data_IF_403638062404
#
_entry.id   IF_403638062404
#
_cell.length_a   1.000
_cell.length_b   1.000
_cell.length_c   1.000
_cell.angle_alpha   90.00
_cell.angle_beta   90.00
_cell.angle_gamma   90.00
#
_symmetry.space_group_name_H-M   'P 1'
#
loop_
_entity.id
_entity.type
_entity.pdbx_description
1 polymer ?
#
# COMPACT_ATOMS: atom_id res chain seq x y z
N UNK A 1 -6.01 33.86 2.77
CA UNK A 1 -5.78 34.92 1.71
C UNK A 1 -5.10 35.96 1.84
N UNK A 2 -3.73 35.93 1.82
CA UNK A 2 -2.52 37.03 2.67
C UNK A 2 -2.46 37.47 1.22
N UNK A 3 -2.76 38.91 0.91
CA UNK A 3 -2.85 39.72 -0.38
C UNK A 3 -1.21 40.25 0.08
N UNK A 4 -0.35 40.06 -1.03
CA UNK A 4 0.61 40.55 -1.06
C UNK A 4 0.40 42.02 -1.51
N UNK A 5 0.62 43.04 -1.20
CA UNK A 5 0.77 44.64 -1.77
C UNK A 5 2.46 44.54 -2.12
N UNK A 6 2.68 44.76 -3.44
CA UNK A 6 3.36 45.20 -3.79
C UNK A 6 3.96 46.86 -3.66
N UNK A 7 4.61 47.02 -3.09
CA UNK A 7 4.68 48.45 -2.49
C UNK A 7 6.18 48.65 -3.18
N UNK A 8 6.47 48.89 -4.67
CA UNK A 8 7.96 49.21 -4.98
C UNK A 8 7.58 50.71 -4.82
N UNK A 9 8.50 51.62 -3.68
CA UNK A 9 9.35 52.43 -3.14
C UNK A 9 9.97 53.00 -4.30
N UNK A 10 9.81 53.78 -5.25
CA UNK A 10 11.19 54.29 -6.08
C UNK A 10 11.31 55.60 -4.93
N UNK A 11 12.16 55.81 -4.76
CA UNK A 11 13.20 56.61 -3.93
C UNK A 11 13.68 57.47 -4.61
N UNK A 12 13.36 58.76 -5.31
CA UNK A 12 13.51 59.67 -6.29
C UNK A 12 14.73 60.42 -5.54
N UNK A 13 16.09 60.04 -5.69
CA UNK A 13 17.03 60.47 -5.33
C UNK A 13 16.98 62.02 -5.55
N UNK A 14 17.16 62.78 -5.54
CA UNK A 14 17.95 64.80 -5.34
C UNK A 14 18.32 64.75 -3.86
N UNK A 15 19.43 64.91 -3.87
CA UNK A 15 20.17 65.98 -2.29
C UNK A 15 20.89 64.75 -2.16
N UNK A 16 22.70 64.59 -1.61
CA UNK A 16 23.45 63.80 -1.37
C UNK A 16 22.67 63.72 0.29
N UNK A 17 21.75 63.16 0.62
CA UNK A 17 21.65 61.93 2.03
C UNK A 17 21.81 60.62 2.06
N UNK A 18 23.35 60.51 2.42
CA UNK A 18 22.84 59.10 2.71
C UNK A 18 21.38 58.42 4.09
N UNK A 19 20.21 58.30 3.25
CA UNK A 19 19.89 57.48 4.43
C UNK A 19 19.73 56.43 4.91
N UNK A 20 20.00 56.18 5.66
CA UNK A 20 19.95 54.98 6.63
C UNK A 20 18.30 53.90 5.92
N UNK A 21 18.92 52.97 5.31
CA UNK A 21 18.07 52.35 5.18
C UNK A 21 17.13 51.38 6.05
N UNK A 22 16.08 52.21 6.45
CA UNK A 22 15.50 51.24 7.95
C UNK A 22 14.87 49.74 7.61
N UNK A 23 15.56 48.66 8.25
CA UNK A 23 15.25 47.02 8.27
C UNK A 23 13.77 47.55 7.88
N UNK A 24 13.05 47.31 5.84
CA UNK A 24 11.43 46.96 6.47
C UNK A 24 11.61 45.96 7.10
N UNK A 25 10.56 45.83 7.93
CA UNK A 25 9.39 44.40 8.38
C UNK A 25 9.18 43.67 7.20
N UNK A 26 9.34 42.59 6.97
CA UNK A 26 8.57 41.92 5.60
C UNK A 26 7.32 40.66 6.66
N UNK A 27 7.90 40.05 7.53
CA UNK A 27 7.03 38.86 8.42
C UNK A 27 8.41 38.94 9.30
N UNK A 28 7.35 37.72 10.34
CA UNK A 28 8.29 36.93 11.19
C UNK A 28 8.24 35.30 10.81
N UNK A 29 9.15 35.15 10.87
CA UNK A 29 10.32 33.72 10.93
C UNK A 29 9.48 32.46 10.96
N UNK A 30 8.85 31.66 10.62
CA UNK A 30 8.12 30.87 11.08
C UNK A 30 8.44 30.10 11.50
N UNK A 31 9.72 29.56 11.99
CA UNK A 31 10.20 28.77 12.31
C UNK A 31 10.88 29.07 14.32
N UNK A 32 11.41 30.38 14.10
CA UNK A 32 12.06 31.29 15.48
C UNK A 32 10.78 32.66 15.96
N UNK A 33 9.65 32.48 15.67
CA UNK A 33 8.90 33.47 15.99
C UNK A 33 9.79 35.07 15.41
N UNK A 34 10.82 35.49 15.42
CA UNK A 34 11.49 36.92 15.35
C UNK A 34 11.57 37.16 14.05
N UNK A 35 11.53 39.21 14.08
CA UNK A 35 11.00 39.68 12.68
C UNK A 35 12.02 39.37 11.24
N UNK A 36 11.65 39.48 10.27
CA UNK A 36 12.71 39.16 9.04
C UNK A 36 12.56 40.13 8.62
N UNK A 37 13.74 41.24 8.44
CA UNK A 37 14.27 42.20 7.47
C UNK A 37 14.12 42.08 5.71
N UNK A 38 14.90 40.96 5.79
CA UNK A 38 14.85 39.96 4.01
C UNK A 38 14.71 38.69 4.34
N UNK A 39 14.06 37.97 3.31
CA UNK A 39 14.07 36.66 3.80
C UNK A 39 14.23 36.01 2.31
N UNK A 40 15.39 35.12 1.92
CA UNK A 40 15.88 34.53 0.38
C UNK A 40 14.92 33.21 0.77
N UNK A 41 14.45 32.60 1.72
CA UNK A 41 13.85 31.58 2.20
C UNK A 41 12.32 31.94 2.17
N UNK A 42 11.23 30.81 1.52
CA UNK A 42 10.13 30.53 1.36
C UNK A 42 9.87 29.39 0.94
N UNK A 43 9.56 28.77 1.57
CA UNK A 43 8.76 27.20 1.34
C UNK A 43 7.07 27.17 1.55
N UNK A 44 6.24 26.96 1.08
CA UNK A 44 5.04 26.71 1.55
C UNK A 44 4.34 28.25 1.79
N UNK A 45 4.39 29.14 0.84
CA UNK A 45 3.92 30.98 1.58
C UNK A 45 4.51 30.56 3.05
N UNK A 46 5.74 30.24 3.51
CA UNK A 46 6.49 31.00 4.83
C UNK A 46 7.97 31.30 4.75
N UNK A 47 7.70 32.12 5.54
CA UNK A 47 9.49 33.00 5.58
C UNK A 47 10.37 32.42 6.65
N UNK A 48 11.65 32.06 6.50
CA UNK A 48 12.46 31.75 7.38
C UNK A 48 13.49 32.49 7.20
N UNK A 49 14.20 32.71 8.05
CA UNK A 49 16.43 32.90 8.19
C UNK A 49 16.48 31.55 8.08
N UNK A 50 17.84 31.99 7.20
CA UNK A 50 18.79 31.25 6.37
C UNK A 50 19.08 29.55 7.53
N UNK A 51 19.26 30.26 8.50
CA UNK A 51 19.58 29.05 9.47
C UNK A 51 18.73 28.07 10.14
N UNK A 52 17.28 29.18 10.14
CA UNK A 52 16.36 28.93 10.71
C UNK A 52 15.20 27.62 9.85
N UNK A 53 15.81 27.82 8.30
CA UNK A 53 15.19 26.93 7.01
C UNK A 53 15.50 25.65 7.33
N UNK A 54 17.18 25.76 7.62
CA UNK A 54 17.73 24.32 7.85
C UNK A 54 17.56 23.46 8.78
N UNK A 55 17.25 24.11 10.23
CA UNK A 55 16.92 23.56 11.57
C UNK A 55 15.48 22.98 11.26
N UNK A 56 14.78 23.95 10.62
CA UNK A 56 13.44 23.44 10.22
C UNK A 56 13.29 22.15 9.38
N UNK A 57 14.01 22.14 8.27
CA UNK A 57 14.12 20.86 7.33
C UNK A 57 15.43 19.65 8.08
N UNK A 58 15.81 19.87 8.73
CA UNK A 58 16.40 18.47 9.79
C UNK A 58 15.45 17.98 10.73
N UNK A 59 14.81 18.92 11.45
CA UNK A 59 13.36 18.51 12.38
C UNK A 59 12.68 18.15 11.77
N UNK A 60 12.09 18.82 10.38
CA UNK A 60 11.03 17.90 9.87
C UNK A 60 11.58 16.36 9.23
N UNK A 61 12.32 16.33 8.34
CA UNK A 61 12.87 15.10 8.22
C UNK A 61 13.33 14.11 9.20
N UNK A 62 13.18 14.57 10.42
CA UNK A 62 13.28 13.62 11.91
C UNK A 62 11.95 13.46 12.04
N UNK A 63 11.00 14.09 11.94
CA UNK A 63 9.68 14.19 12.57
C UNK A 63 9.41 12.99 11.04
N UNK A 64 9.79 13.47 10.24
CA UNK A 64 9.02 11.99 9.27
C UNK A 64 9.78 10.70 8.95
N UNK A 65 10.37 10.51 9.41
CA UNK A 65 11.35 9.25 10.09
C UNK A 65 10.78 8.48 10.86
N UNK A 66 10.46 9.32 11.92
CA UNK A 66 9.52 9.11 13.32
C UNK A 66 8.24 8.18 13.10
N UNK A 67 7.25 9.55 12.34
CA UNK A 67 6.27 9.24 11.89
C UNK A 67 5.70 8.04 10.90
N UNK A 68 6.68 7.64 9.76
CA UNK A 68 7.28 6.55 8.94
C UNK A 68 7.84 5.05 9.82
N UNK A 69 8.37 5.13 11.05
CA UNK A 69 8.33 4.14 11.86
C UNK A 69 7.39 3.93 12.58
N UNK A 70 6.45 4.97 13.16
CA UNK A 70 5.22 4.50 13.98
C UNK A 70 4.01 4.10 12.75
N UNK A 71 4.09 4.47 11.83
CA UNK A 71 2.89 3.90 10.72
C UNK A 71 2.96 2.09 10.63
N UNK A 72 4.57 2.16 10.33
CA UNK A 72 4.82 0.24 10.10
C UNK A 72 4.57 -0.26 11.43
N UNK A 73 4.74 0.08 12.70
CA UNK A 73 4.49 -0.65 13.88
C UNK A 73 2.97 -0.72 14.37
N UNK A 74 2.29 0.34 13.81
CA UNK A 74 0.72 0.65 14.09
C UNK A 74 0.10 -0.65 13.08
N UNK A 75 0.82 -0.51 11.53
CA UNK A 75 0.35 -1.73 10.52
C UNK A 75 0.72 -3.21 10.78
N UNK A 76 1.99 -3.21 11.81
CA UNK A 76 2.42 -4.67 11.92
C UNK A 76 1.34 -4.95 13.24
N UNK A 77 1.16 -4.24 14.06
CA UNK A 77 0.25 -4.33 15.54
C UNK A 77 -1.15 -4.36 15.35
N UNK A 78 -1.80 -3.86 14.17
CA UNK A 78 -2.91 -3.92 13.97
C UNK A 78 -2.87 -5.11 12.38
N UNK A 79 -2.11 -5.65 11.73
CA UNK A 79 -2.17 -7.16 11.12
C UNK A 79 -1.75 -8.57 12.35
N UNK A 80 -1.26 -8.39 13.70
CA UNK A 80 -1.41 -9.76 15.02
C UNK A 80 -2.54 -9.31 15.33
N UNK A 81 -3.47 -8.24 15.04
CA UNK A 81 -4.84 -8.30 15.95
C UNK A 81 -5.87 -8.61 15.11
N UNK A 82 -5.20 -8.75 13.86
CA UNK A 82 -6.18 -9.67 12.70
C UNK A 82 -6.71 -11.14 12.77
N UNK A 83 -4.99 -11.05 12.99
CA UNK A 83 -4.72 -12.35 12.74
C UNK A 83 -5.19 -13.51 14.36
N UNK A 84 -4.89 -12.61 15.45
CA UNK A 84 -5.36 -12.96 16.70
C UNK A 84 -6.85 -13.18 16.85
N UNK A 85 -7.94 -12.48 16.45
CA UNK A 85 -9.02 -12.66 16.77
C UNK A 85 -9.61 -13.95 15.57
N UNK A 86 -8.60 -14.61 15.00
CA UNK A 86 -9.26 -15.58 13.82
C UNK A 86 -9.09 -17.35 15.17
N UNK A 87 -10.51 -17.72 15.39
CA UNK A 87 -10.25 -18.65 16.23
C UNK A 87 -10.30 -20.12 16.33
N UNK A 88 -9.13 -20.02 14.64
CA UNK A 88 -8.26 -21.43 14.32
C UNK A 88 -6.73 -21.11 14.39
N UNK A 89 -6.43 -19.82 14.54
CA UNK A 89 -4.81 -20.01 14.14
C UNK A 89 -4.49 -19.58 15.24
N UNK A 90 -3.31 -20.82 14.99
CA UNK A 90 -2.10 -20.88 16.16
C UNK A 90 -1.03 -19.92 15.96
N UNK A 91 -1.35 -18.70 16.90
CA UNK A 91 -0.19 -17.45 16.10
C UNK A 91 1.63 -18.13 16.52
N UNK A 92 1.37 -18.77 17.25
CA UNK A 92 2.92 -19.52 17.54
C UNK A 92 3.61 -19.90 16.24
N UNK A 93 2.31 -20.65 15.33
CA UNK A 93 3.72 -21.38 14.31
C UNK A 93 3.74 -19.77 13.26
N UNK A 94 3.05 -18.80 13.05
CA UNK A 94 3.63 -17.84 12.38
C UNK A 94 4.56 -16.51 13.13
N UNK A 95 5.51 -17.32 14.17
CA UNK A 95 6.40 -16.37 14.79
C UNK A 95 7.44 -15.74 13.86
N UNK A 96 7.73 -16.56 13.11
CA UNK A 96 9.03 -16.40 12.15
C UNK A 96 8.77 -15.88 10.71
N UNK A 97 7.42 -15.98 10.21
CA UNK A 97 6.43 -15.18 9.28
C UNK A 97 6.33 -13.67 9.80
N UNK A 98 5.71 -13.53 10.60
CA UNK A 98 5.35 -12.01 11.23
C UNK A 98 6.91 -11.49 11.66
N UNK A 99 7.72 -12.01 12.32
CA UNK A 99 9.29 -11.28 12.05
C UNK A 99 9.77 -10.99 11.17
N UNK A 100 9.51 -11.86 9.77
CA UNK A 100 10.16 -11.80 8.75
C UNK A 100 9.73 -10.08 7.69
N UNK A 101 8.11 -10.56 7.95
CA UNK A 101 7.63 -9.04 7.55
C UNK A 101 7.42 -8.45 8.51
N UNK A 102 8.02 -8.05 9.58
CA UNK A 102 8.27 -7.33 10.30
C UNK A 102 9.43 -6.10 9.88
N UNK A 103 10.44 -6.95 10.05
CA UNK A 103 11.90 -6.33 9.28
C UNK A 103 12.13 -5.83 7.75
N UNK A 104 11.03 -6.61 7.30
CA UNK A 104 11.29 -6.14 5.64
C UNK A 104 10.00 -4.69 5.98
N UNK A 105 9.03 -4.60 6.34
CA UNK A 105 8.73 -3.22 6.66
C UNK A 105 9.62 -2.69 7.46
N UNK A 106 10.19 -2.65 8.52
CA UNK A 106 11.29 -1.68 9.05
C UNK A 106 12.21 -1.21 7.97
N UNK A 107 12.70 -2.20 7.35
CA UNK A 107 13.93 -1.67 6.25
C UNK A 107 13.15 -1.13 4.55
N UNK A 108 12.18 -1.37 4.41
CA UNK A 108 11.62 -0.20 3.53
C UNK A 108 9.97 -0.33 3.84
N UNK A 109 9.58 1.01 4.31
CA UNK A 109 7.83 1.03 5.15
C UNK A 109 7.61 0.80 4.02
N UNK A 110 8.00 0.94 2.05
CA UNK A 110 6.68 0.98 1.29
C UNK A 110 6.29 -0.35 0.33
N UNK A 111 7.24 -1.41 1.29
CA UNK A 111 6.60 -2.69 1.16
C UNK A 111 5.24 -3.53 1.44
N UNK A 112 5.12 -2.34 2.84
CA UNK A 112 3.25 -2.36 2.03
C UNK A 112 2.25 -1.66 2.29
N UNK A 113 1.28 -1.46 1.86
CA UNK A 113 0.30 -0.37 2.08
C UNK A 113 -0.12 -0.44 2.96
N UNK A 114 -0.69 -1.70 3.41
CA UNK A 114 -2.17 -2.07 4.31
C UNK A 114 -1.60 -3.37 5.50
N UNK A 115 -1.98 -3.20 6.43
CA UNK A 115 -1.94 -4.38 7.64
C UNK A 115 -2.57 -5.34 7.09
N UNK A 116 -3.70 -5.83 5.83
CA UNK A 116 -4.00 -6.84 5.40
C UNK A 116 -3.38 -7.75 4.54
N UNK A 117 -1.96 -6.42 3.41
CA UNK A 117 -1.19 -7.28 2.83
C UNK A 117 -0.24 -7.60 4.06
N UNK A 118 -0.21 -7.19 4.93
CA UNK A 118 1.18 -8.25 5.90
C UNK A 118 0.59 -9.30 6.24
N UNK A 119 -0.67 -9.48 6.59
CA UNK A 119 -1.17 -10.76 6.81
C UNK A 119 -0.98 -12.21 6.09
N UNK A 120 -2.02 -11.27 4.83
CA UNK A 120 -1.18 -12.20 3.62
C UNK A 120 0.17 -12.76 3.46
N UNK A 121 1.02 -11.89 3.92
CA UNK A 121 2.35 -11.92 3.55
C UNK A 121 2.96 -12.96 4.44
N UNK A 122 2.08 -13.09 5.72
CA UNK A 122 2.77 -14.02 6.94
C UNK A 122 2.52 -15.21 6.39
N UNK A 123 1.07 -15.51 6.06
CA UNK A 123 0.26 -16.30 5.90
C UNK A 123 1.16 -17.34 4.69
N UNK A 124 1.69 -16.54 3.36
CA UNK A 124 2.04 -16.81 2.38
C UNK A 124 3.86 -17.41 2.68
N UNK A 125 4.33 -16.56 3.71
CA UNK A 125 5.81 -17.43 4.06
C UNK A 125 5.36 -18.40 5.12
N UNK A 126 4.25 -18.93 6.14
CA UNK A 126 4.37 -19.72 6.97
C UNK A 126 4.24 -21.03 6.34
N UNK A 127 3.47 -20.68 4.93
CA UNK A 127 3.25 -21.38 3.83
C UNK A 127 4.51 -22.58 3.24
N UNK A 128 5.29 -21.76 3.27
CA UNK A 128 6.98 -21.51 2.74
C UNK A 128 6.87 -20.96 1.06
N UNK A 129 5.85 -20.19 1.15
CA UNK A 129 5.58 -19.67 -0.41
C UNK A 129 6.29 -18.63 -0.74
N UNK A 130 7.05 -18.68 -1.61
CA UNK A 130 8.10 -17.70 -2.33
C UNK A 130 7.19 -16.56 -3.10
N UNK A 131 7.67 -15.69 -2.25
CA UNK A 131 6.76 -14.04 -2.77
C UNK A 131 7.78 -12.98 -2.97
N UNK A 132 7.59 -12.05 -3.48
CA UNK A 132 8.12 -10.78 -3.66
C UNK A 132 7.19 -9.79 -4.10
N UNK A 133 7.12 -8.97 -2.81
CA UNK A 133 6.56 -8.28 -2.01
C UNK A 133 6.84 -6.68 -2.94
N UNK A 134 5.58 -6.37 -3.34
CA UNK A 134 5.40 -4.65 -4.28
C UNK A 134 6.43 -4.64 -5.58
N UNK A 135 6.23 -5.34 -6.01
CA UNK A 135 6.65 -5.88 -7.42
C UNK A 135 6.51 -4.76 -8.34
N UNK A 136 7.68 -4.68 -8.87
CA UNK A 136 7.57 -3.17 -10.02
C UNK A 136 6.99 -4.07 -11.47
N UNK A 137 5.98 -3.61 -11.89
CA UNK A 137 5.32 -3.77 -13.47
C UNK A 137 4.88 -2.65 -14.61
N UNK A 138 6.03 -1.94 -15.44
CA UNK A 138 6.09 -1.12 -15.87
C UNK A 138 5.69 0.05 -14.69
N UNK A 139 4.25 1.45 -14.90
CA UNK A 139 4.20 2.42 -13.96
C UNK A 139 3.49 2.05 -12.64
N UNK A 140 3.34 0.56 -12.68
CA UNK A 140 2.21 0.04 -11.74
C UNK A 140 3.28 -0.89 -10.29
N UNK A 141 2.71 -1.55 -9.90
CA UNK A 141 3.22 -2.32 -8.37
C UNK A 141 1.85 -3.56 -8.39
N UNK A 142 2.85 -4.83 -8.85
CA UNK A 142 1.56 -5.68 -7.67
C UNK A 142 1.97 -6.06 -5.83
N UNK A 143 0.98 -6.06 -5.41
CA UNK A 143 1.35 -6.30 -4.10
C UNK A 143 2.02 -7.53 -3.94
N UNK A 144 1.73 -8.78 -4.21
CA UNK A 144 2.66 -10.22 -3.47
C UNK A 144 2.26 -10.68 -5.15
N UNK A 145 3.77 -10.70 -5.71
CA UNK A 145 4.26 -11.57 -6.99
C UNK A 145 4.26 -13.19 -6.69
N UNK A 146 3.87 -14.05 -6.54
CA UNK A 146 4.24 -15.25 -6.10
C UNK A 146 4.75 -16.19 -7.58
N UNK A 147 5.72 -16.66 -7.72
CA UNK A 147 6.62 -16.67 -8.95
C UNK A 147 6.54 -18.03 -9.52
N UNK A 148 6.27 -18.80 -8.41
CA UNK A 148 6.37 -20.18 -8.71
C UNK A 148 5.11 -21.17 -9.02
N UNK A 149 3.67 -20.04 -8.68
CA UNK A 149 2.70 -20.25 -9.17
C UNK A 149 2.21 -19.20 -10.54
N UNK A 150 2.96 -18.70 -10.87
CA UNK A 150 2.48 -17.04 -11.44
C UNK A 150 1.63 -16.97 -11.53
N UNK A 151 1.27 -16.24 -10.62
CA UNK A 151 0.44 -15.50 -9.73
C UNK A 151 0.32 -14.36 -9.21
N UNK A 152 0.17 -12.93 -9.61
CA UNK A 152 0.05 -12.05 -9.53
C UNK A 152 -1.30 -11.38 -8.32
N UNK A 153 -1.36 -11.30 -6.92
CA UNK A 153 -1.98 -11.18 -5.65
C UNK A 153 -1.97 -9.64 -5.69
N UNK A 154 -3.42 -9.33 -5.84
CA UNK A 154 -3.52 -7.99 -5.75
C UNK A 154 -4.87 -7.98 -4.31
N UNK A 155 -4.44 -7.24 -3.46
CA UNK A 155 -5.52 -7.08 -2.03
C UNK A 155 -6.60 -5.88 -2.06
N UNK A 156 -7.00 -6.16 -2.07
CA UNK A 156 -8.40 -4.56 -2.19
C UNK A 156 -9.16 -4.46 -1.27
N UNK A 157 -9.04 -3.04 -0.99
CA UNK A 157 -9.73 -2.25 0.45
C UNK A 157 -10.89 -2.21 0.17
N UNK A 158 -11.76 -1.87 0.73
CA UNK A 158 -13.00 -2.11 0.73
C UNK A 158 -13.13 -0.49 -0.33
N UNK A 159 -12.75 0.40 -0.51
CA UNK A 159 -12.78 1.72 -1.73
C UNK A 159 -12.89 0.96 -2.95
N UNK A 160 -12.16 -0.50 -3.26
CA UNK A 160 -12.14 -0.77 -4.48
C UNK A 160 -13.42 -1.28 -5.69
N UNK A 161 -14.69 -1.44 -4.38
CA UNK A 161 -15.88 -1.78 -5.13
C UNK A 161 -16.57 -1.04 -6.12
N UNK A 162 -16.17 0.24 -6.22
CA UNK A 162 -16.54 1.02 -7.26
C UNK A 162 -15.50 1.49 -8.59
N UNK A 163 -14.56 0.76 -8.86
CA UNK A 163 -13.78 0.66 -9.80
C UNK A 163 -13.56 -0.18 -10.80
N UNK A 164 -14.39 -0.71 -11.38
CA UNK A 164 -14.68 -2.03 -12.23
C UNK A 164 -13.81 -2.25 -13.47
N UNK A 165 -14.09 -0.63 -13.88
CA UNK A 165 -13.79 -0.90 -15.69
C UNK A 165 -11.98 -0.16 -15.21
N UNK A 166 -11.36 0.23 -14.36
CA UNK A 166 -10.16 0.99 -14.02
C UNK A 166 -9.31 -0.80 -13.70
N UNK A 167 -10.01 -1.20 -12.78
CA UNK A 167 -9.15 -2.65 -12.61
C UNK A 167 -9.25 -3.37 -13.17
N UNK A 168 -9.76 -3.57 -14.46
CA UNK A 168 -9.86 -4.68 -15.68
C UNK A 168 -8.93 -4.29 -16.58
N UNK A 169 -8.50 -2.75 -16.75
CA UNK A 169 -7.88 -2.34 -17.36
C UNK A 169 -6.13 -2.29 -17.40
N UNK A 170 -6.13 -2.35 -15.87
CA UNK A 170 -4.98 -2.36 -14.69
C UNK A 170 -4.63 -4.12 -14.81
N UNK A 171 -5.85 -5.06 -15.13
CA UNK A 171 -5.21 -6.78 -14.94
C UNK A 171 -4.68 -6.91 -16.19
N UNK A 172 -5.40 -6.41 -17.53
CA UNK A 172 -4.53 -6.73 -18.66
C UNK A 172 -3.61 -5.96 -19.01
N UNK A 173 -3.37 -4.75 -18.50
CA UNK A 173 -1.67 -4.28 -18.68
C UNK A 173 -0.38 -5.18 -17.90
N UNK A 174 -0.97 -5.46 -16.31
CA UNK A 174 -0.54 -6.39 -15.64
C UNK A 174 0.39 -8.17 -16.55
N UNK A 175 -1.06 -8.62 -17.02
CA UNK A 175 -0.50 -9.51 -17.30
C UNK A 175 -0.11 -9.69 -18.78
N UNK A 176 -0.43 -8.64 -19.62
CA UNK A 176 0.60 -8.80 -20.87
C UNK A 176 1.85 -8.14 -20.55
N UNK A 177 2.31 -7.73 -19.36
CA UNK A 177 3.86 -7.20 -19.12
C UNK A 177 4.62 -8.98 -18.65
N UNK A 178 3.71 -9.20 -17.87
CA UNK A 178 4.30 -10.51 -17.16
C UNK A 178 4.34 -11.58 -18.09
N UNK A 179 3.69 -11.85 -19.07
CA UNK A 179 3.56 -12.92 -20.02
C UNK A 179 4.50 -12.71 -21.39
N UNK A 180 5.19 -11.19 -20.87
CA UNK A 180 6.54 -11.06 -22.49
C UNK A 180 7.74 -11.91 -21.89
N UNK A 181 7.65 -12.32 -20.73
CA UNK A 181 9.12 -13.08 -21.03
C UNK A 181 8.10 -14.83 -20.09
N UNK A 182 7.45 -15.11 -19.83
CA UNK A 182 6.90 -16.31 -19.76
C UNK A 182 5.44 -16.18 -19.72
N UNK A 183 5.18 -16.84 -19.48
CA UNK A 183 3.55 -17.11 -20.19
C UNK A 183 2.92 -18.12 -19.21
N UNK A 184 1.29 -17.62 -19.13
CA UNK A 184 0.56 -18.48 -17.55
C UNK A 184 0.05 -17.60 -16.81
N UNK A 185 0.55 -16.55 -16.83
CA UNK A 185 0.51 -15.40 -15.30
C UNK A 185 -1.10 -15.22 -14.80
N UNK A 186 -1.94 -15.37 -13.86
CA UNK A 186 -2.76 -14.88 -13.83
C UNK A 186 -2.44 -13.75 -12.62
N UNK A 187 -3.72 -12.62 -12.73
CA UNK A 187 -3.93 -11.98 -11.49
C UNK A 187 -5.01 -12.25 -10.38
N UNK A 188 -5.22 -12.64 -9.62
CA UNK A 188 -5.89 -12.85 -8.32
C UNK A 188 -6.37 -11.40 -7.67
N UNK A 189 -7.26 -11.16 -7.05
CA UNK A 189 -7.47 -10.09 -6.59
C UNK A 189 -8.42 -10.89 -5.67
N UNK A 190 -8.14 -10.32 -4.07
CA UNK A 190 -8.76 -10.69 -2.90
C UNK A 190 -9.11 -9.36 -1.82
N UNK A 191 -10.36 -9.42 -1.63
CA UNK A 191 -10.83 -8.20 -0.74
C UNK A 191 -9.94 -8.83 0.51
N UNK A 192 -9.80 -7.23 1.38
CA UNK A 192 -8.78 -7.37 2.63
C UNK A 192 -9.71 -8.46 3.55
N UNK A 193 -11.16 -8.04 3.47
CA UNK A 193 -11.97 -8.49 4.54
C UNK A 193 -12.30 -9.85 4.27
N UNK A 194 -11.70 -10.54 3.27
CA UNK A 194 -11.44 -12.16 3.98
C UNK A 194 -10.15 -12.82 4.15
N UNK A 195 -9.23 -11.65 4.13
CA UNK A 195 -8.36 -12.06 4.75
C UNK A 195 -8.34 -11.36 6.66
N UNK A 196 -8.91 -10.62 6.45
CA UNK A 196 -9.21 -10.25 8.10
C UNK A 196 -10.11 -11.30 9.04
N UNK A 197 -10.75 -12.27 7.63
CA UNK A 197 -12.05 -13.07 8.53
C UNK A 197 -11.69 -14.49 8.67
N UNK A 198 -10.66 -14.98 7.88
CA UNK A 198 -10.13 -16.31 7.86
C UNK A 198 -8.32 -16.32 6.82
N UNK A 199 -7.55 -15.99 7.19
CA UNK A 199 -6.11 -15.94 6.63
C UNK A 199 -5.40 -17.41 6.20
N UNK A 200 -6.02 -18.21 6.81
CA UNK A 200 -5.80 -19.80 6.88
C UNK A 200 -6.15 -20.43 5.43
N UNK A 201 -7.35 -19.86 5.09
CA UNK A 201 -7.82 -19.85 3.93
C UNK A 201 -7.46 -19.32 2.37
N UNK A 202 -6.47 -18.25 2.66
CA UNK A 202 -5.76 -17.73 1.23
C UNK A 202 -4.86 -18.28 0.76
N UNK A 203 -4.31 -19.91 1.19
CA UNK A 203 -3.14 -20.55 0.48
C UNK A 203 -4.64 -21.52 -0.56
N UNK A 204 -5.48 -22.08 -0.19
CA UNK A 204 -6.04 -22.86 -1.08
C UNK A 204 -6.96 -21.82 -1.26
N UNK A 205 -7.79 -20.77 -1.77
CA UNK A 205 -8.47 -20.43 -2.47
C UNK A 205 -7.38 -19.41 -3.53
N UNK A 206 -6.54 -19.37 -3.39
CA UNK A 206 -4.94 -18.74 -4.60
C UNK A 206 -5.44 -19.86 -5.45
N UNK A 207 -5.19 -21.21 -5.08
CA UNK A 207 -4.95 -22.04 -5.52
C UNK A 207 -6.54 -22.62 -6.60
N UNK A 208 -7.08 -22.65 -5.84
CA UNK A 208 -8.94 -22.87 -6.38
C UNK A 208 -9.07 -21.70 -7.68
N UNK A 209 -8.52 -20.77 -7.25
CA UNK A 209 -8.78 -19.77 -8.59
C UNK A 209 -7.76 -19.53 -9.43
N UNK A 210 -7.20 -20.13 -9.09
CA UNK A 210 -5.78 -19.82 -10.50
C UNK A 210 -6.08 -21.42 -11.52
N UNK A 211 -6.49 -22.51 -10.92
CA UNK A 211 -7.03 -23.50 -11.45
C UNK A 211 -8.09 -23.60 -12.08
N UNK A 212 -9.21 -23.07 -11.50
CA UNK A 212 -10.51 -22.12 -12.45
C UNK A 212 -10.27 -21.03 -13.88
N UNK A 213 -9.34 -20.76 -13.33
CA UNK A 213 -8.90 -19.88 -14.91
C UNK A 213 -8.09 -20.27 -15.47
N UNK A 214 -7.07 -21.30 -15.49
CA UNK A 214 -6.43 -21.76 -16.25
C UNK A 214 -7.24 -23.06 -16.94
N UNK A 215 -8.54 -23.65 -16.62
CA UNK A 215 -9.36 -24.29 -16.86
C UNK A 215 -10.04 -23.29 -18.26
N UNK A 216 -10.66 -22.48 -17.65
CA UNK A 216 -11.70 -21.51 -18.44
C UNK A 216 -10.85 -21.21 -19.90
N UNK A 217 -9.07 -20.84 -19.91
CA UNK A 217 -8.58 -20.63 -20.83
C UNK A 217 -8.13 -21.59 -21.57
N UNK A 218 -7.89 -22.74 -20.88
CA UNK A 218 -8.05 -24.00 -21.94
C UNK A 218 -9.83 -24.27 -22.45
N UNK A 219 -10.59 -24.15 -22.05
CA UNK A 219 -11.91 -24.55 -22.92
C UNK A 219 -11.94 -23.49 -23.80
N UNK A 220 -11.39 -22.16 -23.59
CA UNK A 220 -12.00 -20.87 -24.42
C UNK A 220 -10.56 -20.83 -25.63
N UNK A 221 -10.17 -21.90 -25.56
CA UNK A 221 -9.00 -21.40 -26.79
C UNK A 221 -7.38 -20.76 -26.13
N UNK A 222 -7.36 -20.44 -24.61
CA UNK A 222 -6.44 -19.36 -24.35
C UNK A 222 -6.78 -18.47 -24.02
N UNK A 223 -7.94 -17.55 -24.38
CA UNK A 223 -8.83 -16.57 -24.21
C UNK A 223 -9.77 -16.93 -22.75
N UNK A 224 -9.84 -15.89 -21.52
CA UNK A 224 -10.96 -15.49 -20.61
C UNK A 224 -11.81 -14.38 -21.17
N UNK A 225 -13.17 -15.06 -21.35
CA UNK A 225 -14.47 -14.09 -22.35
C UNK A 225 -14.47 -12.72 -21.50
N UNK A 226 -14.70 -11.83 -22.02
CA UNK A 226 -14.79 -10.57 -21.57
C UNK A 226 -16.15 -10.24 -20.39
N UNK A 227 -16.87 -11.16 -20.48
CA UNK A 227 -17.96 -10.86 -19.23
C UNK A 227 -17.31 -11.61 -18.39
N UNK A 228 -16.71 -12.69 -18.30
CA UNK A 228 -15.39 -13.36 -17.27
C UNK A 228 -14.73 -11.89 -16.01
N UNK A 229 -14.78 -11.16 -17.23
CA UNK A 229 -13.50 -10.14 -16.72
C UNK A 229 -14.27 -9.28 -16.19
N UNK A 230 -15.47 -8.94 -16.55
CA UNK A 230 -16.27 -8.22 -15.94
C UNK A 230 -17.08 -8.27 -14.48
N UNK A 231 -17.56 -9.70 -14.74
CA UNK A 231 -18.17 -10.56 -13.23
C UNK A 231 -16.96 -11.07 -12.08
N UNK A 232 -15.28 -10.89 -12.96
CA UNK A 232 -14.60 -11.64 -12.05
C UNK A 232 -14.43 -11.32 -9.98
N UNK A 233 -14.90 -10.15 -10.09
CA UNK A 233 -15.18 -9.76 -8.52
C UNK A 233 -16.21 -11.01 -8.04
N UNK A 234 -17.13 -10.58 -8.49
CA UNK A 234 -18.17 -10.97 -8.05
C UNK A 234 -18.39 -12.63 -7.75
N UNK A 235 -17.49 -13.18 -8.72
CA UNK A 235 -17.48 -14.55 -9.09
C UNK A 235 -15.90 -15.24 -7.98
N UNK A 236 -15.13 -14.29 -8.24
CA UNK A 236 -13.78 -14.28 -7.04
C UNK A 236 -14.57 -14.13 -5.62
N UNK A 237 -15.39 -13.77 -5.41
CA UNK A 237 -15.81 -13.33 -4.46
C UNK A 237 -16.60 -14.42 -3.46
N UNK A 238 -17.68 -15.01 -4.78
CA UNK A 238 -18.09 -15.72 -4.92
C UNK A 238 -17.67 -17.54 -4.23
N UNK A 239 -16.36 -17.64 -5.00
CA UNK A 239 -15.66 -18.99 -4.77
C UNK A 239 -14.92 -18.94 -3.60
N UNK A 240 -14.51 -17.77 -3.04
CA UNK A 240 -13.89 -17.34 -1.90
C UNK A 240 -14.74 -17.49 -0.58
N UNK A 241 -16.11 -17.21 -0.77
CA UNK A 241 -17.36 -17.23 -0.29
C UNK A 241 -17.43 -18.62 -0.02
N UNK A 242 -17.95 -19.59 -1.13
CA UNK A 242 -17.99 -21.17 -1.17
C UNK A 242 -16.81 -21.93 0.05
N UNK A 243 -15.65 -21.59 -0.37
CA UNK A 243 -14.29 -22.26 0.02
C UNK A 243 -14.99 -22.16 1.36
N UNK A 244 -14.74 -20.57 2.07
CA UNK A 244 -15.36 -20.31 3.58
C UNK A 244 -16.47 -20.74 4.07
N UNK A 245 -17.49 -21.19 3.32
CA UNK A 245 -18.43 -21.55 3.89
C UNK A 245 -18.24 -22.97 4.25
N UNK A 246 -17.85 -23.76 3.04
CA UNK A 246 -17.30 -25.25 3.15
C UNK A 246 -16.57 -25.29 3.66
N UNK A 247 -15.41 -24.54 4.32
CA UNK A 247 -14.68 -25.26 5.83
C UNK A 247 -15.56 -25.18 7.27
N UNK A 248 -16.64 -23.58 7.03
CA UNK A 248 -17.31 -23.91 8.16
C UNK A 248 -18.18 -25.01 8.28
N UNK A 249 -18.96 -25.53 7.39
CA UNK A 249 -20.11 -26.79 7.23
C UNK A 249 -18.49 -27.96 7.26
N UNK A 250 -17.40 -28.35 7.31
CA UNK A 250 -16.51 -29.16 7.76
C UNK A 250 -15.57 -29.24 9.07
N UNK A 251 -15.74 -27.90 9.54
CA UNK A 251 -15.60 -27.81 10.90
C UNK A 251 -17.11 -27.92 11.59
N UNK A 252 -18.01 -28.07 11.16
CA UNK A 252 -19.16 -28.26 11.75
C UNK A 252 -19.83 -29.69 12.23
N UNK A 253 -19.37 -30.77 11.39
CA UNK A 253 -19.78 -31.85 10.67
C UNK A 253 -18.60 -33.01 11.87
N UNK A 254 -19.33 -33.93 13.46
CA UNK A 254 -18.60 -34.15 14.17
C UNK A 254 -18.26 -35.77 13.85
N UNK A 255 -18.12 -36.06 12.22
CA UNK A 255 -18.19 -37.37 11.84
C UNK A 255 -16.69 -37.39 11.22
N UNK A 256 -15.89 -37.51 11.29
CA UNK A 256 -14.71 -37.84 11.61
C UNK A 256 -14.47 -39.35 12.04
N UNK A 257 -15.27 -40.63 11.50
CA UNK A 257 -15.13 -42.16 11.97
C UNK A 257 -13.88 -42.01 11.78
N UNK A 258 -12.76 -42.49 12.54
CA UNK A 258 -11.69 -42.96 12.77
C UNK A 258 -11.48 -44.21 12.22
N UNK A 259 -10.84 -44.70 11.15
CA UNK A 259 -10.43 -45.95 10.44
C UNK A 259 -9.19 -45.79 10.53
#
# INVERSE_FOLDING_TARGET
>A
MILWSKTTGIANIAGGVCLKMEKVYIADCWYCHEPLVSSKWAWKNRAFHEDCFELYEEKRDKDKEEYVRLKVEMMYERALRMMEKQDNLKMNLYKEAAEAVYELAKRDSTKFASSAEMVAAMELINNRVKIKIQYPVNRRRIDILIPDWKVALEIDGSLHQYRIGKDSKRTIEILGELNKEESGWEVIRIPAKYIEANVSQLVPAIKTLYNERKQLRKENGGFIPSYYSRHNRSEQLIALEGIVDKSKEMIKSPELEVF
#
